data_IF_550110273522
#
_entry.id   IF_550110273522
#
_cell.length_a   1.000
_cell.length_b   1.000
_cell.length_c   1.000
_cell.angle_alpha   90.00
_cell.angle_beta   90.00
_cell.angle_gamma   90.00
#
_symmetry.space_group_name_H-M   'P 1'
#
loop_
_entity.id
_entity.type
_entity.pdbx_description
1 polymer ?
#
# COMPACT_ATOMS: atom_id res chain seq x y z
N UNK A 1 4.33 -0.13 7.91
CA UNK A 1 5.67 -1.06 8.21
C UNK A 1 5.26 -2.28 9.05
N UNK A 2 6.80 -2.96 9.03
CA UNK A 2 5.89 -3.98 10.04
C UNK A 2 5.77 -3.97 10.99
N UNK A 3 4.73 -4.61 11.14
CA UNK A 3 4.20 -4.39 12.74
C UNK A 3 3.42 -5.78 13.08
N UNK A 4 3.97 -6.07 14.34
CA UNK A 4 2.99 -7.08 15.55
C UNK A 4 2.65 -6.10 16.49
N UNK A 5 1.25 -6.01 17.03
CA UNK A 5 1.18 -5.25 18.34
C UNK A 5 -0.20 -6.62 18.72
N UNK A 6 0.25 -6.55 20.35
CA UNK A 6 -0.72 -6.95 21.25
C UNK A 6 -1.79 -5.75 21.71
N UNK A 7 -2.99 -6.10 21.99
CA UNK A 7 -3.96 -5.55 22.80
C UNK A 7 -4.85 -5.93 23.86
N UNK A 8 -5.22 -4.87 24.63
CA UNK A 8 -6.47 -5.73 25.27
C UNK A 8 -7.20 -4.40 26.45
N UNK A 9 -8.34 -4.31 25.97
CA UNK A 9 -9.19 -3.54 26.21
C UNK A 9 -10.20 -3.68 27.94
N UNK A 10 -9.82 -4.69 28.23
CA UNK A 10 -10.60 -5.24 29.34
C UNK A 10 -11.78 -6.38 29.62
N UNK A 11 -12.20 -6.48 28.23
CA UNK A 11 -13.08 -7.95 28.00
C UNK A 11 -12.19 -8.31 26.72
N UNK A 12 -11.82 -7.99 25.74
CA UNK A 12 -10.51 -8.35 24.83
C UNK A 12 -9.36 -8.22 24.98
N UNK A 13 -8.47 -9.52 24.88
CA UNK A 13 -7.25 -9.31 24.42
C UNK A 13 -6.74 -10.24 22.80
N UNK A 14 -5.88 -9.62 22.18
CA UNK A 14 -5.16 -10.43 21.30
C UNK A 14 -4.30 -9.52 20.47
N UNK A 15 -3.83 -9.63 19.43
CA UNK A 15 -2.87 -9.61 18.35
C UNK A 15 -3.33 -9.73 17.00
N UNK A 16 -2.86 -8.31 16.29
CA UNK A 16 -2.75 -8.46 14.88
C UNK A 16 -1.61 -7.53 14.58
N UNK A 17 -1.51 -8.33 13.15
CA UNK A 17 -0.31 -8.22 12.01
C UNK A 17 -1.07 -7.49 10.80
N UNK A 18 0.61 -6.68 11.09
CA UNK A 18 0.48 -5.60 8.94
C UNK A 18 -0.13 -6.57 8.18
N UNK A 19 -0.29 -5.88 6.86
CA UNK A 19 -0.97 -6.43 6.24
C UNK A 19 0.03 -7.43 5.35
N UNK A 20 0.93 -7.33 5.16
CA UNK A 20 1.79 -8.05 4.56
C UNK A 20 2.40 -9.62 5.80
N UNK A 21 2.17 -9.49 6.97
CA UNK A 21 2.13 -10.19 7.82
C UNK A 21 4.18 -10.10 8.35
N UNK A 22 4.89 -9.02 8.25
CA UNK A 22 6.45 -8.95 8.41
C UNK A 22 6.70 -9.21 9.62
N UNK A 23 6.34 -9.62 10.53
CA UNK A 23 6.71 -10.12 12.00
C UNK A 23 6.34 -11.43 12.27
N UNK A 24 6.87 -12.25 13.27
CA UNK A 24 6.42 -13.40 13.34
C UNK A 24 5.66 -13.28 14.61
N UNK A 25 4.45 -13.84 14.63
CA UNK A 25 3.45 -14.44 15.97
C UNK A 25 3.07 -15.39 15.72
N UNK A 26 3.46 -16.01 16.82
CA UNK A 26 3.04 -17.77 17.20
C UNK A 26 2.05 -17.95 18.43
N UNK A 27 1.46 -18.97 18.64
CA UNK A 27 0.90 -19.18 19.21
C UNK A 27 0.36 -20.41 19.64
N UNK A 28 -0.15 -20.52 21.06
CA UNK A 28 -0.50 -22.28 21.68
C UNK A 28 -1.81 -21.91 22.74
N UNK A 29 -2.19 -23.03 22.10
CA UNK A 29 -3.10 -22.77 22.64
C UNK A 29 -3.21 -24.67 23.97
N UNK A 30 -3.65 -24.28 25.61
CA UNK A 30 -3.75 -25.49 26.02
C UNK A 30 -4.84 -25.86 26.74
N UNK A 31 -4.59 -27.32 27.68
CA UNK A 31 -5.93 -27.54 28.18
C UNK A 31 -6.84 -26.84 28.71
N UNK A 32 -5.94 -26.55 30.14
CA UNK A 32 -6.43 -25.80 30.80
C UNK A 32 -6.81 -23.88 30.50
N UNK A 33 -7.28 -23.63 29.15
CA UNK A 33 -7.67 -22.72 28.55
C UNK A 33 -7.21 -21.31 28.73
N UNK A 34 -5.25 -21.79 28.62
CA UNK A 34 -4.49 -20.88 28.55
C UNK A 34 -4.20 -20.63 26.97
N UNK A 35 -3.94 -19.33 26.65
CA UNK A 35 -3.94 -18.55 25.47
C UNK A 35 -2.28 -18.19 25.53
N UNK A 36 -1.07 -18.62 24.71
CA UNK A 36 0.22 -17.98 24.91
C UNK A 36 0.46 -17.41 23.67
N UNK A 37 0.66 -16.21 23.43
CA UNK A 37 0.93 -15.61 22.33
C UNK A 37 2.24 -15.16 22.17
N UNK A 38 3.66 -15.20 21.54
CA UNK A 38 4.51 -15.00 21.44
C UNK A 38 5.14 -14.48 20.20
N UNK A 39 6.01 -13.66 19.75
CA UNK A 39 6.79 -13.55 18.73
C UNK A 39 7.59 -14.88 18.29
N UNK A 40 8.44 -15.62 18.94
CA UNK A 40 9.19 -17.11 18.88
C UNK A 40 8.10 -17.84 19.82
N UNK A 41 8.50 -19.41 18.98
CA UNK A 41 8.27 -20.37 19.72
C UNK A 41 9.30 -20.58 20.75
N UNK A 42 8.93 -21.60 22.40
CA UNK A 42 9.70 -22.06 23.19
C UNK A 42 9.91 -20.64 24.70
N UNK A 43 9.43 -19.74 24.08
CA UNK A 43 9.63 -18.36 24.97
C UNK A 43 8.84 -18.94 26.71
N UNK A 44 7.38 -19.83 26.60
CA UNK A 44 7.70 -20.51 28.08
C UNK A 44 7.07 -22.21 27.95
N UNK A 45 8.20 -22.34 28.54
CA UNK A 45 7.95 -24.16 29.12
C UNK A 45 6.79 -24.54 29.52
N UNK A 46 6.55 -25.40 27.83
CA UNK A 46 5.08 -25.81 28.49
C UNK A 46 4.98 -27.22 28.02
N UNK A 47 4.95 -28.41 28.85
CA UNK A 47 4.79 -29.68 28.65
C UNK A 47 3.62 -29.71 27.13
N UNK A 48 4.23 -30.78 26.34
CA UNK A 48 3.98 -31.34 24.97
C UNK A 48 2.32 -32.04 24.97
N UNK A 49 2.11 -32.60 26.23
CA UNK A 49 0.85 -32.81 26.46
C UNK A 49 -0.21 -32.37 26.65
N UNK A 50 0.33 -31.15 27.35
CA UNK A 50 -0.88 -30.16 27.38
C UNK A 50 -1.20 -29.28 26.34
N UNK A 51 -0.78 -28.98 25.10
CA UNK A 51 -0.76 -28.41 24.19
C UNK A 51 -1.92 -28.98 22.90
N UNK A 52 -3.18 -28.52 23.05
CA UNK A 52 -4.07 -28.97 22.31
C UNK A 52 -3.75 -28.15 20.57
N UNK A 53 -3.32 -27.07 20.60
CA UNK A 53 -3.38 -26.14 19.33
C UNK A 53 -2.23 -25.81 19.18
N UNK A 54 -1.34 -25.61 18.51
CA UNK A 54 0.14 -24.87 17.96
C UNK A 54 -0.77 -23.96 16.37
N UNK A 55 -0.17 -23.11 16.69
CA UNK A 55 -0.93 -21.84 15.55
C UNK A 55 0.21 -20.75 15.29
N UNK A 56 -0.18 -20.28 14.25
CA UNK A 56 0.57 -18.58 14.02
C UNK A 56 -0.61 -17.70 13.09
N UNK A 57 -0.50 -16.49 13.32
CA UNK A 57 -1.29 -15.61 13.21
C UNK A 57 -0.68 -15.18 11.48
N UNK A 58 -1.91 -15.45 10.79
CA UNK A 58 -1.55 -15.10 9.36
C UNK A 58 -1.79 -13.37 8.69
N UNK A 59 -1.40 -12.70 7.64
CA UNK A 59 -1.43 -11.44 7.30
C UNK A 59 -2.79 -11.28 7.13
N UNK A 60 -3.41 -10.08 7.49
CA UNK A 60 -4.95 -9.68 7.75
C UNK A 60 -5.73 -10.93 8.33
N UNK A 61 -5.17 -11.47 8.97
CA UNK A 61 -6.06 -12.10 10.27
C UNK A 61 -5.65 -11.52 11.68
N UNK A 62 -6.77 -11.78 12.52
CA UNK A 62 -6.62 -11.43 14.17
C UNK A 62 -6.67 -12.31 14.94
N UNK A 63 -6.51 -12.64 15.77
CA UNK A 63 -6.06 -13.38 17.11
C UNK A 63 -6.94 -12.60 18.03
N UNK A 64 -8.26 -12.87 18.47
CA UNK A 64 -9.04 -12.49 19.49
C UNK A 64 -9.63 -13.20 20.70
N UNK A 65 -9.71 -12.88 21.86
CA UNK A 65 -10.17 -13.40 22.92
C UNK A 65 -10.76 -12.66 23.28
N UNK A 66 -12.13 -13.56 23.38
CA UNK A 66 -13.47 -12.66 24.10
C UNK A 66 -13.23 -13.11 25.86
N UNK A 67 -12.54 -12.06 26.50
CA UNK A 67 -12.38 -12.72 28.14
C UNK A 67 -13.80 -13.49 29.02
N UNK A 68 -14.95 -12.42 28.25
CA UNK A 68 -16.41 -12.55 29.13
C UNK A 68 -17.08 -13.94 29.00
N UNK A 69 -16.85 -13.99 27.32
CA UNK A 69 -17.40 -15.21 26.91
C UNK A 69 -16.35 -16.59 27.20
N UNK A 70 -15.35 -16.50 27.11
CA UNK A 70 -14.22 -17.28 27.57
C UNK A 70 -13.89 -18.37 26.18
N UNK A 71 -14.00 -17.85 25.25
CA UNK A 71 -13.42 -17.96 23.80
C UNK A 71 -12.70 -17.63 22.89
N UNK A 72 -12.03 -18.14 21.57
CA UNK A 72 -11.37 -17.73 20.78
C UNK A 72 -12.15 -16.94 19.70
N UNK A 73 -12.31 -15.80 19.34
CA UNK A 73 -13.63 -15.68 18.58
C UNK A 73 -12.63 -15.74 16.83
N UNK A 74 -13.43 -16.17 15.95
CA UNK A 74 -12.87 -16.30 14.98
C UNK A 74 -13.21 -14.81 14.22
N UNK A 75 -12.29 -14.35 13.31
CA UNK A 75 -11.53 -13.62 12.48
C UNK A 75 -13.03 -13.20 11.40
N UNK A 76 -13.50 -14.05 10.97
CA UNK A 76 -14.45 -14.24 9.50
C UNK A 76 -15.85 -13.61 10.37
N UNK A 77 -15.72 -14.20 11.70
CA UNK A 77 -17.17 -13.78 12.41
C UNK A 77 -17.01 -12.35 12.94
N UNK A 78 -16.06 -12.28 13.16
CA UNK A 78 -15.42 -10.63 14.06
C UNK A 78 -16.09 -9.49 12.60
N UNK A 79 -15.20 -10.48 11.32
CA UNK A 79 -15.06 -8.78 10.15
C UNK A 79 -16.53 -9.08 9.58
N UNK A 80 -17.53 -10.43 9.62
CA UNK A 80 -19.03 -10.12 9.56
C UNK A 80 -19.67 -9.08 10.45
N UNK A 81 -19.56 -9.39 11.31
CA UNK A 81 -20.38 -8.40 12.78
C UNK A 81 -19.87 -7.14 12.57
N UNK A 82 -18.85 -6.64 12.36
CA UNK A 82 -18.04 -5.51 11.95
C UNK A 82 -18.51 -4.54 10.64
N UNK A 83 -18.39 -5.77 9.56
CA UNK A 83 -19.34 -4.85 8.12
C UNK A 83 -20.69 -5.22 8.38
N UNK A 84 -21.47 -5.61 8.97
CA UNK A 84 -22.72 -5.65 9.34
C UNK A 84 -23.36 -4.42 9.78
N UNK A 85 -22.69 -4.09 10.23
CA UNK A 85 -22.95 -2.52 11.70
C UNK A 85 -23.62 -1.10 10.67
N UNK A 86 -23.65 -1.47 9.72
CA UNK A 86 -24.16 -0.19 8.64
C UNK A 86 -23.95 -0.83 7.19
N UNK A 87 -24.46 -0.31 6.27
CA UNK A 87 -24.74 -0.79 4.96
C UNK A 87 -23.67 0.29 4.09
N UNK A 88 -22.62 -0.39 4.35
CA UNK A 88 -21.20 0.42 4.00
C UNK A 88 -20.98 0.39 2.18
N UNK A 89 -22.07 -0.68 1.56
CA UNK A 89 -22.10 -0.66 0.44
C UNK A 89 -22.62 0.29 -0.65
N UNK A 90 -24.01 0.55 0.52
CA UNK A 90 -25.14 2.01 -0.08
C UNK A 90 -24.25 3.37 -0.22
N UNK A 91 -23.61 3.46 1.15
CA UNK A 91 -22.95 4.85 1.25
C UNK A 91 -21.38 4.42 0.01
N UNK A 92 -20.88 3.91 -0.40
CA UNK A 92 -20.06 3.69 -1.32
C UNK A 92 -21.17 3.88 -3.03
N UNK A 93 -21.58 2.92 -2.88
CA UNK A 93 -22.29 3.17 -4.15
C UNK A 93 -23.36 4.71 -4.30
N UNK A 94 -23.23 5.29 -3.31
CA UNK A 94 -24.38 6.55 -3.66
C UNK A 94 -23.38 7.40 -3.95
N UNK A 95 -22.33 7.75 -3.21
CA UNK A 95 -21.21 8.72 -3.19
C UNK A 95 -20.46 8.60 -3.93
N UNK A 96 -19.64 6.69 -4.23
CA UNK A 96 -18.06 7.08 -4.90
C UNK A 96 -18.62 7.47 -6.65
N UNK A 97 -17.55 8.35 -7.31
CA UNK A 97 -17.78 8.38 -8.75
C UNK A 97 -16.51 7.92 -9.38
N UNK A 98 -16.93 6.96 -10.18
CA UNK A 98 -15.62 6.37 -10.88
C UNK A 98 -15.74 7.31 -12.34
N UNK A 99 -13.69 7.32 -12.72
CA UNK A 99 -13.46 7.77 -13.85
C UNK A 99 -14.30 6.96 -15.05
N UNK A 100 -14.92 6.04 -15.55
CA UNK A 100 -15.23 5.14 -16.44
C UNK A 100 -16.81 6.30 -16.26
N UNK A 101 -17.23 6.18 -15.19
CA UNK A 101 -18.49 6.70 -15.17
C UNK A 101 -18.70 7.90 -15.47
N UNK A 102 -17.95 8.46 -14.87
CA UNK A 102 -17.24 9.74 -15.47
C UNK A 102 -17.63 10.50 -16.80
N UNK A 103 -16.34 9.53 -17.18
CA UNK A 103 -16.08 9.43 -19.10
C UNK A 103 -17.82 9.55 -19.56
N UNK A 104 -17.98 8.58 -19.66
CA UNK A 104 -19.13 8.12 -19.72
C UNK A 104 -20.52 9.17 -20.06
N UNK A 105 -20.77 10.17 -18.70
CA UNK A 105 -21.48 11.02 -19.06
C UNK A 105 -20.79 12.67 -19.63
N UNK A 106 -19.82 12.72 -19.75
CA UNK A 106 -19.07 13.32 -20.49
C UNK A 106 -19.33 13.24 -21.65
N UNK A 107 -18.77 12.41 -22.12
CA UNK A 107 -19.62 11.87 -23.74
C UNK A 107 -20.90 11.91 -24.02
N UNK A 108 -22.14 11.31 -23.21
CA UNK A 108 -23.27 11.43 -23.10
C UNK A 108 -23.92 13.18 -23.25
N UNK A 109 -22.69 14.50 -22.36
CA UNK A 109 -22.95 15.34 -22.84
C UNK A 109 -22.40 16.38 -24.45
N UNK A 110 -21.56 15.49 -24.82
CA UNK A 110 -20.81 15.97 -25.87
C UNK A 110 -19.42 16.76 -25.52
N UNK A 111 -19.09 16.88 -24.16
CA UNK A 111 -18.11 17.82 -23.98
C UNK A 111 -16.63 17.04 -24.30
N UNK A 112 -16.35 18.04 -25.39
CA UNK A 112 -14.84 17.59 -25.47
C UNK A 112 -13.91 18.03 -24.36
N UNK A 113 -13.03 17.21 -24.01
CA UNK A 113 -11.83 17.25 -23.13
C UNK A 113 -10.73 16.66 -23.65
N UNK A 114 -10.57 16.75 -25.18
CA UNK A 114 -9.39 16.41 -25.67
C UNK A 114 -8.75 17.73 -26.05
N UNK A 115 -6.91 17.16 -24.84
CA UNK A 115 -6.39 18.11 -25.18
C UNK A 115 -5.80 18.74 -26.56
N UNK A 116 -6.38 20.25 -27.15
CA UNK A 116 -5.68 20.08 -28.48
C UNK A 116 -4.18 20.66 -28.48
N UNK A 117 -3.29 19.10 -28.75
CA UNK A 117 -2.56 19.60 -29.72
C UNK A 117 -2.08 20.35 -30.93
N UNK A 118 -1.42 20.80 -30.99
CA UNK A 118 -0.68 21.96 -32.38
C UNK A 118 0.28 20.81 -32.77
N UNK A 119 0.41 19.65 -33.39
CA UNK A 119 1.03 18.88 -34.15
C UNK A 119 1.95 19.45 -35.34
N UNK A 120 2.10 20.79 -35.74
CA UNK A 120 2.50 21.44 -36.57
C UNK A 120 3.78 21.69 -35.89
N UNK A 121 3.64 22.46 -34.50
CA UNK A 121 5.00 22.73 -33.82
C UNK A 121 6.21 21.73 -33.57
N UNK A 122 7.35 21.86 -34.03
CA UNK A 122 8.53 21.01 -34.03
C UNK A 122 8.50 20.92 -32.24
N UNK A 123 9.14 19.70 -31.83
CA UNK A 123 9.50 19.82 -30.03
C UNK A 123 10.44 20.63 -29.68
N UNK A 124 11.43 21.21 -30.81
CA UNK A 124 12.64 22.14 -30.19
C UNK A 124 11.70 24.06 -30.30
N UNK A 125 10.71 23.96 -30.95
CA UNK A 125 10.26 25.13 -30.96
C UNK A 125 8.88 25.17 -30.06
N UNK A 126 8.72 24.47 -29.47
CA UNK A 126 7.58 24.07 -28.23
C UNK A 126 7.84 24.97 -27.13
N UNK A 127 7.13 25.89 -26.87
CA UNK A 127 7.69 27.07 -25.53
C UNK A 127 6.87 26.79 -24.33
N UNK A 128 6.08 25.73 -24.48
CA UNK A 128 6.06 24.95 -22.90
C UNK A 128 6.60 24.06 -22.83
N UNK A 129 7.70 22.99 -23.38
CA UNK A 129 8.39 21.83 -23.39
C UNK A 129 9.30 22.57 -22.66
N UNK A 130 9.99 24.03 -23.11
CA UNK A 130 11.26 24.32 -23.06
C UNK A 130 10.89 24.92 -21.76
N UNK A 131 9.92 25.29 -21.36
CA UNK A 131 9.56 26.60 -20.11
C UNK A 131 9.51 25.26 -19.14
N UNK A 132 9.02 24.55 -18.89
CA UNK A 132 9.07 22.72 -18.28
C UNK A 132 10.81 22.33 -18.25
N UNK A 133 11.63 22.73 -19.15
CA UNK A 133 12.82 22.14 -18.96
C UNK A 133 13.06 20.70 -19.64
N UNK A 134 12.14 20.48 -20.81
CA UNK A 134 12.26 19.42 -21.40
C UNK A 134 13.23 19.10 -22.73
N UNK A 135 14.16 18.39 -22.47
CA UNK A 135 15.46 18.35 -23.75
C UNK A 135 14.85 17.12 -24.64
N UNK A 136 15.50 17.67 -25.43
CA UNK A 136 15.12 15.70 -26.99
C UNK A 136 15.27 14.74 -26.32
N UNK A 137 16.73 14.74 -25.29
CA UNK A 137 17.13 13.55 -24.42
C UNK A 137 16.18 12.75 -23.67
N UNK A 138 15.71 14.03 -22.92
CA UNK A 138 14.73 13.57 -22.33
C UNK A 138 13.56 12.59 -22.67
N UNK A 139 12.77 13.37 -23.61
CA UNK A 139 11.88 12.77 -24.80
C UNK A 139 12.30 11.42 -25.35
N UNK A 140 13.62 11.27 -25.78
CA UNK A 140 14.11 9.67 -26.70
C UNK A 140 14.35 8.78 -25.43
N UNK A 141 15.03 9.27 -24.33
CA UNK A 141 15.72 8.18 -23.61
C UNK A 141 14.85 8.00 -22.48
N UNK A 142 13.74 9.04 -22.24
CA UNK A 142 12.87 8.27 -21.22
C UNK A 142 11.11 8.29 -21.66
N UNK A 143 10.72 8.94 -22.38
CA UNK A 143 9.21 9.14 -22.59
C UNK A 143 9.39 7.72 -23.79
N UNK A 144 10.19 8.11 -24.43
CA UNK A 144 9.79 6.96 -25.85
C UNK A 144 9.68 5.90 -25.31
N UNK A 145 10.62 4.94 -24.65
CA UNK A 145 10.36 4.11 -24.09
C UNK A 145 9.01 3.74 -23.31
N UNK A 146 8.74 4.43 -22.22
CA UNK A 146 7.69 4.56 -21.37
C UNK A 146 5.91 4.75 -22.21
N UNK A 147 6.20 5.04 -23.43
CA UNK A 147 5.34 5.21 -24.41
C UNK A 147 5.43 3.92 -25.31
N UNK A 148 6.49 3.26 -25.74
CA UNK A 148 6.08 2.14 -26.95
C UNK A 148 6.01 0.62 -25.81
N UNK A 149 6.64 0.50 -24.89
CA UNK A 149 6.52 -0.43 -23.72
C UNK A 149 5.60 -0.37 -22.45
N UNK A 150 5.40 0.67 -22.32
CA UNK A 150 4.85 0.47 -21.09
C UNK A 150 5.37 0.75 -19.82
N UNK A 151 6.78 0.61 -19.49
CA UNK A 151 7.80 0.89 -18.66
C UNK A 151 8.74 1.71 -18.21
N UNK A 152 9.03 1.92 -17.32
CA UNK A 152 10.02 2.93 -17.48
C UNK A 152 11.53 2.70 -18.23
N UNK A 153 12.19 3.77 -18.25
CA UNK A 153 13.07 3.67 -19.46
C UNK A 153 14.76 2.94 -18.56
N UNK A 154 15.16 1.86 -18.80
CA UNK A 154 16.18 1.26 -17.97
C UNK A 154 17.69 1.65 -18.40
N UNK A 155 18.88 2.51 -17.53
CA UNK A 155 19.35 3.15 -17.23
C UNK A 155 20.88 1.89 -16.82
N UNK A 156 22.59 2.30 -17.22
CA UNK A 156 23.35 1.69 -16.36
C UNK A 156 24.42 2.76 -16.07
N UNK A 157 25.19 2.20 -15.17
CA UNK A 157 26.25 3.43 -14.74
C UNK A 157 25.41 4.31 -13.38
N UNK A 158 26.49 4.92 -13.11
CA UNK A 158 26.28 5.67 -11.85
C UNK A 158 25.85 7.01 -12.10
N UNK A 159 25.20 7.97 -11.17
CA UNK A 159 25.01 9.42 -12.08
C UNK A 159 25.89 9.95 -11.22
N UNK A 160 26.90 10.44 -12.41
CA UNK A 160 27.87 12.01 -12.38
C UNK A 160 27.49 13.14 -12.06
N UNK A 161 26.37 13.48 -12.35
CA UNK A 161 25.81 14.86 -12.71
C UNK A 161 26.09 15.49 -11.02
N UNK A 162 26.71 16.71 -11.57
CA UNK A 162 26.33 17.52 -10.04
C UNK A 162 25.54 17.32 -8.79
N UNK A 163 25.12 17.46 -7.32
CA UNK A 163 24.44 18.18 -6.93
C UNK A 163 23.07 18.78 -7.46
N UNK A 164 21.66 18.72 -7.61
CA UNK A 164 21.16 20.06 -8.00
C UNK A 164 21.21 21.09 -7.40
N UNK A 165 21.92 21.37 -6.05
CA UNK A 165 22.31 22.56 -4.99
C UNK A 165 23.66 23.28 -5.96
N UNK A 166 24.46 22.41 -6.68
CA UNK A 166 25.93 22.79 -6.91
C UNK A 166 25.77 22.77 -8.52
N UNK A 167 25.11 22.22 -9.03
CA UNK A 167 25.08 22.34 -10.41
C UNK A 167 24.62 23.96 -11.01
N UNK A 168 25.78 24.09 -11.89
CA UNK A 168 26.32 25.90 -12.60
C UNK A 168 24.37 26.04 -13.77
N UNK A 169 23.56 24.92 -13.99
CA UNK A 169 22.82 24.12 -14.70
C UNK A 169 21.30 24.48 -13.97
N UNK A 170 20.30 25.12 -14.90
CA UNK A 170 18.71 25.16 -14.35
C UNK A 170 18.48 24.14 -13.86
N UNK A 171 18.35 23.29 -12.54
CA UNK A 171 17.77 22.41 -12.36
C UNK A 171 16.00 22.16 -11.91
N UNK A 172 15.73 21.30 -12.33
CA UNK A 172 14.15 21.15 -11.94
C UNK A 172 13.99 20.94 -10.75
N UNK A 173 12.38 20.89 -9.92
CA UNK A 173 12.42 21.18 -8.47
C UNK A 173 12.69 19.78 -7.90
N UNK A 174 12.07 19.23 -8.85
CA UNK A 174 11.87 17.06 -8.67
C UNK A 174 13.83 16.58 -8.40
N UNK A 175 14.66 17.86 -8.94
CA UNK A 175 16.36 16.62 -8.77
C UNK A 175 16.86 17.19 -7.31
N UNK A 176 15.92 17.84 -6.47
CA UNK A 176 15.95 18.33 -5.09
C UNK A 176 15.39 17.40 -3.76
N UNK A 177 14.38 16.34 -4.72
CA UNK A 177 13.70 15.78 -4.08
C UNK A 177 14.87 14.25 -4.18
N UNK A 178 14.96 13.81 -3.23
CA UNK A 178 15.51 12.30 -3.13
C UNK A 178 14.76 10.90 -2.71
N UNK A 179 14.32 10.17 -3.30
CA UNK A 179 13.35 9.12 -3.03
C UNK A 179 14.31 8.75 -1.92
N UNK A 180 13.52 8.28 -0.81
CA UNK A 180 13.72 7.58 0.21
C UNK A 180 13.66 6.30 -0.11
N UNK A 181 14.50 5.03 0.73
CA UNK A 181 13.91 3.64 0.85
C UNK A 181 14.36 3.15 1.91
N UNK A 182 13.58 2.10 2.45
CA UNK A 182 13.99 1.22 3.53
C UNK A 182 15.04 0.12 3.05
N UNK A 183 16.11 0.24 4.17
CA UNK A 183 17.15 -0.49 4.70
C UNK A 183 16.99 -1.86 5.23
#
# INVERSE_FOLDING_TARGET
GPALFTFADGRFCGANLDRNGLRPCRYYLTDDDIMICASEVGVIPIESSKVVEKGRLQPGRMLLVDTKEGRIVDDRELKKQVSSRFDFKAWILSNMITMPELFAKLDAQSVDYSSKVDLSVKFQEDPLLLTFGYTLEHVIALLAPMASSGKEALGSMGNDAALACLAEQPRLMYDYFRQLFAQ
#
